data_IF_426642016472
#
_entry.id   IF_426642016472
#
_cell.length_a   1.000
_cell.length_b   1.000
_cell.length_c   1.000
_cell.angle_alpha   90.00
_cell.angle_beta   90.00
_cell.angle_gamma   90.00
#
_symmetry.space_group_name_H-M   'P 1'
#
loop_
_entity.id
_entity.type
_entity.pdbx_description
1 polymer ?
#
# COMPACT_ATOMS: atom_id res chain seq x y z
N UNK A 1 -83.56 28.70 2.81
CA UNK A 1 -83.20 30.00 2.22
C UNK A 1 -82.20 31.03 1.77
N UNK A 2 -81.13 30.04 0.49
CA UNK A 2 -80.73 30.92 -0.38
C UNK A 2 -79.40 31.77 -0.01
N UNK A 3 -78.11 31.43 -0.29
CA UNK A 3 -77.14 31.60 -1.01
C UNK A 3 -75.90 32.38 -0.63
N UNK A 4 -74.76 31.43 -0.31
CA UNK A 4 -73.71 31.66 -1.23
C UNK A 4 -72.07 32.24 0.02
N UNK A 5 -71.11 31.34 -0.14
CA UNK A 5 -70.03 31.74 -0.72
C UNK A 5 -68.96 30.17 -0.77
N UNK A 6 -68.71 29.48 -1.71
CA UNK A 6 -67.91 28.40 -1.95
C UNK A 6 -66.58 29.12 -1.88
N UNK A 7 -65.86 28.98 -1.13
CA UNK A 7 -64.22 29.44 -1.08
C UNK A 7 -63.48 28.40 -1.45
N UNK A 8 -62.87 28.04 -3.21
CA UNK A 8 -62.43 26.92 -3.70
C UNK A 8 -61.00 27.34 -3.23
N UNK A 9 -60.53 26.26 -2.46
CA UNK A 9 -58.85 26.33 -1.82
C UNK A 9 -58.09 25.65 -2.98
N UNK A 10 -57.40 25.98 -4.08
CA UNK A 10 -56.75 25.69 -4.66
C UNK A 10 -55.40 24.66 -4.15
N UNK A 11 -55.86 23.68 -3.93
CA UNK A 11 -54.07 22.66 -3.89
C UNK A 11 -53.00 23.05 -4.68
N UNK A 12 -52.22 23.43 -4.60
CA UNK A 12 -51.09 23.87 -5.19
C UNK A 12 -50.32 22.36 -4.93
N UNK A 13 -50.47 21.50 -5.57
CA UNK A 13 -49.26 20.24 -5.69
C UNK A 13 -47.83 21.19 -5.93
N UNK A 14 -46.97 21.41 -4.64
CA UNK A 14 -46.02 21.43 -4.15
C UNK A 14 -45.50 19.71 -4.83
N UNK A 15 -45.40 19.29 -6.07
CA UNK A 15 -44.19 18.41 -6.41
C UNK A 15 -42.95 18.90 -5.80
N UNK A 16 -42.53 18.35 -4.85
CA UNK A 16 -41.20 17.99 -3.76
C UNK A 16 -41.31 16.88 -4.67
N UNK A 17 -40.25 17.20 -6.09
CA UNK A 17 -38.96 16.69 -6.26
C UNK A 17 -38.05 16.34 -4.96
N UNK A 18 -38.28 15.37 -4.51
CA UNK A 18 -37.02 14.70 -3.88
C UNK A 18 -35.23 14.78 -4.61
N UNK A 19 -34.77 15.76 -4.45
CA UNK A 19 -33.90 16.44 -4.72
C UNK A 19 -32.60 14.72 -3.81
N UNK A 20 -32.89 13.70 -5.10
CA UNK A 20 -31.23 12.54 -4.28
C UNK A 20 -30.64 13.65 -3.74
N UNK A 21 -30.29 13.59 -2.80
CA UNK A 21 -29.05 14.74 -2.13
C UNK A 21 -27.82 13.86 -3.12
N UNK A 22 -27.42 14.65 -4.36
CA UNK A 22 -26.00 14.29 -5.10
C UNK A 22 -25.12 14.15 -3.63
N UNK A 23 -24.54 12.68 -3.46
CA UNK A 23 -23.60 12.81 -2.75
C UNK A 23 -22.14 13.81 -3.41
N UNK A 24 -21.63 14.79 -3.02
CA UNK A 24 -20.35 15.54 -2.94
C UNK A 24 -19.38 15.06 -2.83
N UNK A 25 -18.69 14.33 -3.18
CA UNK A 25 -17.14 13.48 -2.71
C UNK A 25 -15.87 14.62 -3.27
N UNK A 26 -16.31 15.20 -4.35
CA UNK A 26 -15.28 15.85 -4.75
C UNK A 26 -16.15 17.64 -5.70
N UNK A 27 -15.63 19.02 -5.13
CA UNK A 27 -15.58 19.96 -5.33
C UNK A 27 -14.90 20.60 -6.71
N UNK A 28 -15.48 20.63 -7.74
CA UNK A 28 -15.06 21.22 -9.18
C UNK A 28 -15.03 22.52 -9.48
N UNK A 29 -14.32 23.61 -9.26
CA UNK A 29 -14.31 25.06 -9.56
C UNK A 29 -13.28 25.66 -10.48
N UNK A 30 -13.33 26.58 -10.72
CA UNK A 30 -12.67 27.42 -12.06
C UNK A 30 -13.93 28.46 -12.18
N UNK A 31 -12.84 29.42 -13.12
CA UNK A 31 -13.42 30.75 -13.52
C UNK A 31 -13.02 30.77 -15.30
N UNK A 32 -14.01 31.27 -15.72
CA UNK A 32 -14.36 31.55 -17.28
C UNK A 32 -13.97 32.36 -17.68
N UNK A 33 -12.98 33.15 -18.27
CA UNK A 33 -13.06 33.81 -19.02
C UNK A 33 -14.56 35.15 -19.37
N UNK A 34 -14.40 35.94 -19.71
CA UNK A 34 -15.71 37.05 -19.61
C UNK A 34 -15.93 36.89 -20.88
N UNK A 35 -15.29 36.93 -21.85
CA UNK A 35 -15.56 36.94 -23.27
C UNK A 35 -15.53 35.91 -23.84
N UNK A 36 -16.03 34.13 -23.62
CA UNK A 36 -16.23 33.19 -23.72
C UNK A 36 -17.80 32.91 -23.26
N UNK A 37 -18.51 32.43 -24.00
CA UNK A 37 -19.65 32.13 -24.23
C UNK A 37 -20.25 31.16 -23.35
N UNK A 38 -21.47 30.87 -22.18
CA UNK A 38 -21.08 29.81 -21.88
C UNK A 38 -22.49 28.61 -22.01
N UNK A 39 -22.94 29.01 -23.34
CA UNK A 39 -23.65 28.27 -23.76
C UNK A 39 -23.80 26.92 -24.31
N UNK A 40 -21.89 26.59 -24.40
CA UNK A 40 -21.35 25.60 -24.84
C UNK A 40 -20.40 25.40 -23.94
N UNK A 41 -20.05 25.37 -22.85
CA UNK A 41 -19.26 24.98 -22.53
C UNK A 41 -19.82 23.74 -20.79
N UNK A 42 -19.11 22.79 -20.96
CA UNK A 42 -19.04 21.85 -20.01
C UNK A 42 -17.68 21.62 -19.00
N UNK A 43 -17.90 21.11 -17.67
CA UNK A 43 -17.01 20.24 -16.84
C UNK A 43 -16.64 18.78 -17.37
N UNK A 44 -16.16 18.30 -18.14
CA UNK A 44 -15.94 16.85 -18.54
C UNK A 44 -15.28 16.40 -17.43
N UNK A 45 -15.52 15.18 -17.12
CA UNK A 45 -15.55 14.40 -16.06
C UNK A 45 -15.70 12.64 -16.81
N UNK A 46 -15.11 11.47 -16.21
CA UNK A 46 -14.85 10.37 -17.41
C UNK A 46 -16.03 10.07 -17.74
N UNK A 47 -17.24 9.68 -16.84
CA UNK A 47 -18.57 9.42 -17.80
C UNK A 47 -19.48 10.09 -17.93
N UNK A 48 -19.21 11.64 -17.36
CA UNK A 48 -20.09 12.57 -17.46
C UNK A 48 -19.94 14.07 -18.19
N UNK A 49 -20.42 14.74 -18.80
CA UNK A 49 -20.41 16.13 -18.91
C UNK A 49 -21.31 16.97 -17.98
N UNK A 50 -20.93 17.85 -17.18
CA UNK A 50 -21.64 18.74 -16.45
C UNK A 50 -21.99 20.45 -16.93
N UNK A 51 -22.61 21.18 -17.08
CA UNK A 51 -23.00 22.02 -17.79
C UNK A 51 -22.29 23.41 -16.65
N UNK A 52 -21.42 24.25 -17.72
CA UNK A 52 -21.12 25.80 -16.64
C UNK A 52 -21.97 27.02 -16.98
N UNK A 53 -23.22 27.06 -16.32
CA UNK A 53 -23.65 28.12 -16.12
C UNK A 53 -23.49 29.75 -15.57
N UNK A 54 -21.81 29.80 -15.32
CA UNK A 54 -21.87 31.07 -14.64
C UNK A 54 -20.42 30.83 -14.96
N UNK A 55 -19.55 32.38 -14.85
CA UNK A 55 -18.29 32.70 -15.18
C UNK A 55 -17.72 32.18 -13.88
N UNK A 56 -17.92 32.05 -12.77
CA UNK A 56 -17.47 31.74 -11.95
C UNK A 56 -18.43 30.60 -11.42
N UNK A 57 -17.40 29.42 -11.07
CA UNK A 57 -18.77 27.98 -11.30
C UNK A 57 -17.83 27.04 -10.36
N UNK A 58 -19.18 26.71 -9.47
CA UNK A 58 -18.31 25.09 -8.18
C UNK A 58 -19.20 24.12 -8.93
N UNK A 59 -19.03 23.43 -8.97
CA UNK A 59 -19.63 21.79 -9.78
C UNK A 59 -19.41 20.63 -8.84
N UNK A 60 -20.43 19.37 -8.50
CA UNK A 60 -19.90 18.54 -8.21
C UNK A 60 -20.04 16.93 -8.87
N UNK A 61 -18.87 16.63 -8.19
CA UNK A 61 -18.61 15.00 -8.87
C UNK A 61 -18.21 14.17 -7.66
N UNK A 62 -18.87 12.78 -8.11
CA UNK A 62 -18.38 11.17 -7.47
C UNK A 62 -17.40 11.14 -7.50
N UNK A 63 -17.12 10.11 -6.88
CA UNK A 63 -15.72 9.55 -7.40
C UNK A 63 -15.80 8.40 -8.45
N UNK A 64 -17.26 7.93 -8.27
CA UNK A 64 -17.73 7.32 -9.88
C UNK A 64 -17.66 8.07 -10.97
N UNK A 65 -18.45 9.34 -10.98
CA UNK A 65 -18.41 10.39 -11.99
C UNK A 65 -16.83 10.62 -12.57
N UNK A 66 -15.61 10.40 -12.27
CA UNK A 66 -14.22 10.89 -12.10
C UNK A 66 -12.99 9.82 -12.10
N UNK A 67 -13.87 8.42 -11.87
CA UNK A 67 -13.04 7.05 -12.23
C UNK A 67 -12.42 6.79 -11.20
N UNK A 68 -11.67 7.51 -10.04
CA UNK A 68 -11.03 7.65 -8.76
C UNK A 68 -10.47 6.23 -8.86
N UNK A 69 -9.66 5.81 -9.34
CA UNK A 69 -8.71 4.50 -8.91
C UNK A 69 -7.80 4.39 -7.89
N UNK A 70 -7.47 3.08 -7.37
CA UNK A 70 -7.01 3.44 -5.83
C UNK A 70 -5.63 3.12 -6.54
N UNK A 71 -4.97 3.64 -7.80
CA UNK A 71 -3.87 3.46 -8.17
C UNK A 71 -2.94 5.22 -7.66
N UNK A 72 -1.78 4.61 -7.33
CA UNK A 72 -0.77 5.65 -7.03
C UNK A 72 -0.55 6.73 -7.92
N UNK A 73 -0.55 7.22 -9.30
CA UNK A 73 -0.48 7.53 -10.49
C UNK A 73 -1.61 6.87 -11.20
N UNK A 74 -3.07 8.21 -11.28
CA UNK A 74 -3.86 8.19 -12.05
C UNK A 74 -3.75 9.14 -13.21
N UNK A 75 -4.11 8.43 -14.40
CA UNK A 75 -3.89 9.15 -15.60
C UNK A 75 -5.51 10.09 -15.92
N UNK A 76 -6.56 9.97 -14.64
CA UNK A 76 -7.71 10.11 -14.76
C UNK A 76 -7.56 12.28 -14.96
N UNK A 77 -8.36 12.63 -15.34
CA UNK A 77 -8.25 14.04 -15.94
C UNK A 77 -9.63 14.71 -15.83
N UNK A 78 -9.83 15.75 -15.51
CA UNK A 78 -11.00 16.84 -15.42
C UNK A 78 -10.84 18.03 -16.51
N UNK A 79 -11.54 18.18 -17.19
CA UNK A 79 -11.34 19.40 -17.78
C UNK A 79 -12.50 20.20 -18.04
N UNK A 80 -11.93 21.44 -18.01
CA UNK A 80 -13.04 22.45 -18.85
C UNK A 80 -13.25 22.52 -20.17
N UNK A 81 -14.15 22.35 -21.23
CA UNK A 81 -14.27 21.97 -22.60
C UNK A 81 -15.49 23.30 -23.20
N UNK A 82 -14.94 23.75 -24.18
CA UNK A 82 -16.05 24.82 -25.46
C UNK A 82 -15.86 23.70 -26.17
N UNK A 83 -17.44 23.72 -26.42
CA UNK A 83 -17.81 22.82 -27.44
C UNK A 83 -18.57 23.91 -28.49
N UNK A 84 -18.19 25.26 -28.96
CA UNK A 84 -18.61 25.84 -29.45
C UNK A 84 -18.16 25.71 -31.05
N UNK A 85 -16.84 25.17 -30.92
CA UNK A 85 -16.37 24.61 -32.38
C UNK A 85 -16.75 23.23 -32.87
N UNK A 86 -16.74 22.69 -34.31
CA UNK A 86 -16.26 21.10 -34.41
C UNK A 86 -15.88 20.08 -33.60
N UNK A 87 -14.64 20.60 -32.96
CA UNK A 87 -13.39 20.47 -32.06
C UNK A 87 -13.67 20.97 -31.01
N UNK A 88 -14.05 20.15 -29.80
CA UNK A 88 -13.86 20.32 -28.52
C UNK A 88 -12.24 20.93 -28.06
N UNK A 89 -12.50 22.26 -27.69
CA UNK A 89 -11.81 22.55 -27.15
C UNK A 89 -11.09 22.52 -25.89
N UNK A 90 -10.18 22.27 -25.02
CA UNK A 90 -10.07 22.06 -24.04
C UNK A 90 -9.18 23.00 -22.88
N UNK A 91 -10.00 23.90 -22.61
CA UNK A 91 -9.38 24.73 -21.83
C UNK A 91 -8.60 25.05 -21.12
N UNK A 92 -9.25 24.55 -19.67
CA UNK A 92 -8.20 24.15 -18.11
C UNK A 92 -8.29 22.40 -18.22
N UNK A 93 -7.60 21.63 -17.63
CA UNK A 93 -7.27 20.61 -16.91
C UNK A 93 -6.63 20.42 -15.49
N UNK A 94 -7.19 19.25 -14.82
CA UNK A 94 -6.06 18.86 -13.59
C UNK A 94 -6.38 17.47 -13.60
N UNK A 95 -5.27 17.04 -12.75
CA UNK A 95 -5.06 15.42 -12.27
C UNK A 95 -5.93 15.55 -11.49
N UNK A 96 -6.82 14.02 -11.36
CA UNK A 96 -7.52 13.38 -9.90
C UNK A 96 -6.99 12.49 -9.24
N UNK A 97 -7.04 12.39 -7.74
CA UNK A 97 -6.20 11.64 -7.23
C UNK A 97 -7.03 11.16 -6.19
N UNK A 98 -7.23 10.02 -5.73
CA UNK A 98 -7.79 9.32 -4.26
C UNK A 98 -8.49 10.51 -3.18
N UNK A 99 -6.96 10.98 -2.85
CA UNK A 99 -7.06 11.90 -1.96
C UNK A 99 -7.12 13.52 -2.30
N UNK A 100 -7.47 13.34 -3.40
CA UNK A 100 -8.29 14.75 -3.96
C UNK A 100 -9.66 15.15 -3.15
N UNK A 101 -9.66 16.49 -2.61
CA UNK A 101 -11.27 16.89 -2.35
C UNK A 101 -11.19 18.20 -2.63
N UNK A 102 -11.10 18.87 -3.98
CA UNK A 102 -11.17 19.82 -4.32
C UNK A 102 -10.43 19.83 -5.48
N UNK A 103 -10.68 20.30 -6.70
CA UNK A 103 -10.03 20.53 -7.96
C UNK A 103 -10.31 21.58 -8.06
N UNK A 104 -9.47 23.03 -8.61
CA UNK A 104 -9.09 23.96 -9.13
C UNK A 104 -9.08 23.86 -10.99
N UNK A 105 -10.01 24.17 -11.71
CA UNK A 105 -9.66 23.82 -13.47
C UNK A 105 -9.00 25.74 -13.68
N UNK A 106 -7.69 25.65 -13.64
CA UNK A 106 -7.30 27.15 -14.28
C UNK A 106 -5.69 26.74 -14.64
N UNK A 107 -4.88 27.64 -14.85
CA UNK A 107 -3.46 27.93 -15.38
C UNK A 107 -2.40 27.19 -14.65
N UNK A 108 -2.51 26.98 -13.34
CA UNK A 108 -1.53 26.37 -12.49
C UNK A 108 -2.09 24.97 -12.74
N UNK A 109 -3.36 24.28 -12.40
CA UNK A 109 -3.80 23.06 -12.53
C UNK A 109 -3.39 22.30 -14.18
N UNK A 110 -3.30 23.51 -15.06
CA UNK A 110 -3.20 22.80 -16.19
C UNK A 110 -1.42 22.53 -16.66
N UNK A 111 -0.99 23.68 -16.05
CA UNK A 111 0.48 23.60 -16.40
C UNK A 111 1.22 22.34 -15.13
N UNK A 112 0.83 22.18 -13.80
CA UNK A 112 1.18 21.10 -13.16
C UNK A 112 0.83 19.93 -14.22
N UNK A 113 -0.02 19.52 -15.10
CA UNK A 113 0.21 18.50 -15.64
C UNK A 113 1.00 17.97 -16.40
N UNK A 114 1.43 19.20 -17.04
CA UNK A 114 3.17 19.00 -17.83
C UNK A 114 3.91 19.46 -17.04
N UNK A 115 3.97 19.44 -16.06
CA UNK A 115 5.19 19.30 -14.80
C UNK A 115 5.33 17.87 -14.19
N UNK A 116 3.70 17.61 -14.18
CA UNK A 116 3.64 15.99 -13.61
C UNK A 116 3.32 15.13 -14.82
N UNK A 117 4.50 14.28 -15.18
CA UNK A 117 3.98 13.18 -16.00
C UNK A 117 3.80 11.99 -15.27
N UNK A 118 3.95 10.90 -16.18
CA UNK A 118 3.46 9.51 -15.07
C UNK A 118 4.41 8.61 -13.86
N UNK A 119 4.63 9.74 -13.46
CA UNK A 119 5.29 9.37 -11.79
C UNK A 119 4.93 9.94 -10.76
N UNK A 120 3.87 11.00 -11.18
CA UNK A 120 3.35 11.97 -10.28
C UNK A 120 2.65 11.20 -8.91
N UNK A 121 2.78 10.95 -8.15
CA UNK A 121 1.45 10.96 -7.07
C UNK A 121 0.92 12.50 -6.52
N UNK A 122 -0.05 12.06 -5.66
CA UNK A 122 -0.88 13.09 -5.23
C UNK A 122 0.21 14.55 -4.44
N UNK A 123 1.15 13.73 -3.82
CA UNK A 123 2.09 15.01 -3.12
C UNK A 123 2.72 15.40 -3.67
N UNK A 124 3.30 14.72 -4.78
CA UNK A 124 4.62 15.62 -5.72
C UNK A 124 3.99 16.65 -6.77
N UNK A 125 2.46 15.93 -7.48
CA UNK A 125 1.69 16.83 -7.92
C UNK A 125 1.32 18.35 -6.47
N UNK A 126 0.45 17.95 -5.81
CA UNK A 126 0.32 19.41 -5.05
C UNK A 126 1.57 20.24 -4.32
N UNK A 127 2.68 19.52 -4.55
CA UNK A 127 3.60 20.39 -4.04
C UNK A 127 4.03 21.44 -5.12
N UNK A 128 3.93 20.90 -6.65
CA UNK A 128 4.22 21.74 -7.55
C UNK A 128 3.41 22.84 -8.02
N UNK A 129 1.97 22.36 -7.58
CA UNK A 129 0.98 23.28 -8.04
C UNK A 129 1.42 24.66 -6.93
N UNK A 130 1.95 24.44 -5.94
CA UNK A 130 2.21 25.33 -4.59
C UNK A 130 3.91 25.83 -4.87
N UNK A 131 4.85 25.37 -6.26
CA UNK A 131 5.99 25.84 -6.57
C UNK A 131 5.79 27.53 -7.02
N UNK A 132 6.58 28.45 -6.80
CA UNK A 132 6.51 29.95 -7.48
C UNK A 132 7.11 30.03 -8.47
N UNK A 133 8.30 29.06 -9.15
CA UNK A 133 7.87 29.16 -10.82
C UNK A 133 6.92 28.42 -11.26
N UNK A 134 6.20 27.66 -11.27
CA UNK A 134 4.63 27.21 -11.80
C UNK A 134 3.78 28.00 -12.00
N UNK A 135 3.26 29.07 -10.54
CA UNK A 135 2.40 30.01 -10.52
C UNK A 135 3.24 31.48 -11.10
N UNK A 136 4.42 31.39 -11.61
CA UNK A 136 5.10 32.76 -12.48
C UNK A 136 4.65 32.10 -13.45
N UNK A 137 4.31 30.97 -14.61
CA UNK A 137 4.80 30.73 -15.59
C UNK A 137 3.08 30.50 -15.21
N UNK A 138 2.32 29.98 -14.61
CA UNK A 138 1.03 30.13 -14.89
C UNK A 138 1.08 31.49 -14.98
N UNK A 139 0.65 32.67 -14.42
CA UNK A 139 0.38 34.04 -14.62
C UNK A 139 0.76 33.89 -15.84
N UNK A 140 1.67 34.24 -16.32
CA UNK A 140 2.50 34.28 -17.79
C UNK A 140 1.26 33.62 -18.96
N UNK A 141 0.71 32.22 -18.60
CA UNK A 141 -0.03 31.38 -19.44
C UNK A 141 -1.57 31.80 -19.66
N UNK A 142 -1.91 32.47 -18.46
CA UNK A 142 -3.06 32.97 -18.25
C UNK A 142 -3.42 33.98 -18.89
N UNK A 143 -2.16 34.95 -19.63
CA UNK A 143 -2.60 36.16 -20.42
C UNK A 143 -2.62 35.67 -21.40
N UNK A 144 -2.30 34.61 -22.19
CA UNK A 144 -2.86 33.67 -23.43
C UNK A 144 -4.17 33.53 -23.67
N UNK A 145 -5.31 34.43 -24.47
CA UNK A 145 -6.47 33.42 -25.02
C UNK A 145 -6.61 32.11 -24.81
N UNK A 146 -7.43 31.86 -24.06
CA UNK A 146 -8.00 30.10 -23.77
C UNK A 146 -8.60 29.30 -24.62
N UNK A 147 -9.11 30.01 -26.03
CA UNK A 147 -9.27 29.41 -27.08
C UNK A 147 -7.74 29.83 -28.53
N UNK A 148 -7.46 30.32 -27.85
CA UNK A 148 -5.82 30.46 -29.03
C UNK A 148 -4.89 29.06 -28.48
N UNK A 149 -5.42 28.04 -29.16
CA UNK A 149 -4.68 26.74 -29.06
C UNK A 149 -3.66 26.38 -29.47
N UNK A 150 -3.17 26.94 -30.41
CA UNK A 150 -1.71 27.08 -30.63
C UNK A 150 -0.97 27.72 -30.13
N UNK A 151 -1.04 28.95 -29.97
CA UNK A 151 -0.01 29.48 -28.67
C UNK A 151 0.29 29.03 -27.30
N UNK A 152 -0.78 28.21 -26.57
CA UNK A 152 -0.91 27.67 -25.83
C UNK A 152 0.07 26.53 -25.91
N UNK A 153 0.11 26.25 -26.92
CA UNK A 153 0.73 24.98 -27.24
C UNK A 153 2.05 25.03 -27.46
N UNK A 154 2.49 26.54 -28.05
CA UNK A 154 3.70 27.08 -28.14
C UNK A 154 4.72 27.20 -26.68
N UNK A 155 3.33 28.01 -26.02
CA UNK A 155 4.24 28.48 -24.73
C UNK A 155 4.48 26.95 -23.91
N UNK A 156 3.84 25.71 -23.49
CA UNK A 156 4.12 25.04 -22.94
C UNK A 156 5.22 23.77 -23.68
N UNK A 157 5.48 24.09 -24.87
CA UNK A 157 6.88 23.50 -25.46
C UNK A 157 7.90 24.43 -25.19
N UNK A 158 7.80 25.60 -25.52
CA UNK A 158 8.93 26.83 -24.92
C UNK A 158 9.41 26.31 -23.51
N UNK A 159 8.65 26.18 -22.63
CA UNK A 159 8.93 26.03 -21.18
C UNK A 159 9.04 24.59 -20.67
N UNK A 160 8.99 23.64 -21.64
CA UNK A 160 9.19 22.20 -21.15
C UNK A 160 9.89 21.69 -20.20
N UNK A 161 11.21 22.32 -20.44
CA UNK A 161 12.31 21.69 -19.79
C UNK A 161 12.14 22.49 -17.94
N UNK A 162 11.95 23.33 -18.18
CA UNK A 162 11.53 24.22 -16.97
C UNK A 162 10.26 23.51 -16.01
N UNK A 163 8.86 23.32 -16.85
CA UNK A 163 7.87 22.72 -16.12
C UNK A 163 8.68 20.85 -16.10
N UNK A 164 9.29 20.13 -16.45
CA UNK A 164 9.75 18.90 -16.43
C UNK A 164 10.74 19.20 -14.86
N UNK A 165 11.73 19.72 -14.74
CA UNK A 165 12.25 20.12 -13.49
C UNK A 165 11.94 19.86 -12.33
N UNK A 166 10.79 20.79 -12.72
CA UNK A 166 9.59 20.90 -11.42
C UNK A 166 9.62 20.17 -10.35
N UNK A 167 8.90 18.92 -11.37
CA UNK A 167 8.97 17.71 -10.40
C UNK A 167 10.34 17.16 -9.53
N UNK A 168 11.17 17.27 -9.97
CA UNK A 168 13.02 16.57 -9.86
C UNK A 168 13.48 17.79 -8.13
N UNK A 169 12.73 19.33 -8.65
CA UNK A 169 13.32 20.11 -8.03
C UNK A 169 13.00 20.11 -6.46
N UNK A 170 13.59 18.86 -5.85
CA UNK A 170 13.88 18.28 -4.42
C UNK A 170 15.10 18.32 -3.64
N UNK A 171 15.21 19.35 -2.50
CA UNK A 171 16.59 19.03 -2.00
C UNK A 171 16.88 17.57 -1.32
N UNK A 172 18.02 17.03 -0.88
CA UNK A 172 18.57 16.23 -0.17
C UNK A 172 18.29 14.47 -0.78
N UNK A 173 17.71 14.25 -1.97
CA UNK A 173 17.56 13.54 -2.48
C UNK A 173 18.35 12.24 -2.80
N UNK A 174 18.92 10.93 -2.30
CA UNK A 174 19.88 10.35 -2.06
C UNK A 174 19.48 9.25 -3.15
N UNK A 175 20.60 9.00 -3.92
CA UNK A 175 20.58 8.44 -5.04
C UNK A 175 20.75 6.79 -4.53
N UNK A 176 20.47 6.01 -4.83
CA UNK A 176 20.28 4.43 -4.67
C UNK A 176 21.76 3.87 -4.91
N UNK A 177 22.72 3.52 -3.61
CA UNK A 177 23.65 2.68 -3.95
C UNK A 177 23.87 1.54 -4.98
N UNK A 178 24.61 1.56 -6.03
CA UNK A 178 24.61 0.65 -7.35
C UNK A 178 25.24 -0.97 -6.68
N UNK A 179 25.85 -1.19 -5.35
CA UNK A 179 26.18 -2.40 -5.06
C UNK A 179 24.92 -2.99 -3.76
N UNK A 180 24.40 -2.08 -3.85
CA UNK A 180 22.89 -2.78 -3.13
C UNK A 180 21.54 -3.31 -4.16
N UNK A 181 21.93 -3.55 -5.44
CA UNK A 181 20.67 -3.48 -6.37
C UNK A 181 21.30 -5.32 -6.30
N UNK A 182 20.25 -6.34 -6.28
CA UNK A 182 20.06 -7.44 -6.75
C UNK A 182 18.80 -7.59 -7.37
N UNK A 183 18.73 -6.51 -8.64
CA UNK A 183 17.39 -6.52 -9.57
C UNK A 183 16.63 -8.28 -9.57
N UNK A 184 15.75 -8.69 -9.24
CA UNK A 184 15.20 -9.20 -9.16
C UNK A 184 14.57 -9.83 -11.20
N UNK A 185 15.26 -9.96 -11.72
CA UNK A 185 15.35 -10.58 -13.04
C UNK A 185 14.70 -12.13 -13.24
N UNK A 186 13.04 -12.26 -12.20
CA UNK A 186 12.92 -13.29 -12.70
C UNK A 186 11.29 -12.90 -12.51
N UNK A 187 10.63 -13.54 -13.69
CA UNK A 187 9.48 -13.86 -13.89
C UNK A 187 8.23 -14.67 -12.77
N UNK A 188 8.97 -15.24 -11.76
CA UNK A 188 8.29 -15.94 -10.81
C UNK A 188 8.10 -15.19 -9.64
N UNK A 189 8.93 -13.83 -9.51
CA UNK A 189 8.66 -13.03 -8.83
C UNK A 189 7.18 -11.80 -9.01
N UNK A 190 6.53 -12.12 -9.76
CA UNK A 190 5.06 -11.31 -10.03
C UNK A 190 4.28 -11.48 -8.62
N UNK A 191 4.73 -10.94 -8.16
CA UNK A 191 3.72 -9.72 -7.02
C UNK A 191 2.62 -8.84 -7.52
N UNK A 192 2.07 -9.13 -8.10
CA UNK A 192 0.98 -8.75 -9.10
C UNK A 192 0.39 -7.58 -7.49
N UNK A 193 0.24 -6.43 -7.81
CA UNK A 193 -0.37 -5.05 -7.23
C UNK A 193 -1.97 -5.62 -6.48
N UNK A 194 -2.44 -6.39 -7.53
CA UNK A 194 -3.41 -7.03 -7.51
C UNK A 194 -3.68 -8.86 -7.06
N UNK A 195 -2.72 -9.54 -6.95
CA UNK A 195 -3.16 -10.96 -6.67
C UNK A 195 -3.32 -11.30 -5.46
N UNK A 196 -2.35 -10.20 -4.32
CA UNK A 196 -2.63 -11.08 -2.99
C UNK A 196 -1.61 -12.30 -3.39
N UNK A 197 -0.26 -12.21 -3.46
CA UNK A 197 0.12 -12.52 -4.02
C UNK A 197 1.09 -13.64 -2.27
N UNK A 198 0.22 -14.55 -2.07
CA UNK A 198 0.82 -15.65 -1.02
C UNK A 198 2.14 -15.33 -0.83
N UNK A 199 2.68 -14.39 0.13
CA UNK A 199 3.99 -14.15 0.99
C UNK A 199 4.50 -15.51 1.71
N UNK A 200 5.20 -16.09 1.72
CA UNK A 200 5.39 -17.14 2.43
C UNK A 200 6.32 -16.72 3.40
N UNK A 201 5.02 -16.85 4.71
CA UNK A 201 5.63 -16.33 5.81
C UNK A 201 5.18 -17.83 6.45
N UNK A 202 6.02 -18.24 7.40
CA UNK A 202 5.74 -19.57 8.51
C UNK A 202 4.97 -19.20 9.36
N UNK A 203 3.96 -19.96 9.60
CA UNK A 203 3.18 -20.14 10.89
C UNK A 203 3.63 -20.25 12.49
N UNK A 204 3.12 -19.68 13.02
CA UNK A 204 4.21 -20.06 14.54
C UNK A 204 3.95 -21.55 14.43
N UNK A 205 2.92 -22.11 14.41
CA UNK A 205 2.94 -23.55 14.72
C UNK A 205 3.61 -24.56 13.87
N UNK A 206 4.00 -23.93 12.31
CA UNK A 206 4.78 -24.63 11.88
C UNK A 206 6.54 -24.36 12.21
N UNK A 207 7.16 -22.92 12.84
CA UNK A 207 8.14 -23.24 13.30
C UNK A 207 7.98 -23.93 14.28
N UNK A 208 7.13 -23.67 15.47
CA UNK A 208 7.72 -24.78 16.41
C UNK A 208 7.56 -26.19 15.73
N UNK A 209 6.94 -26.52 15.00
CA UNK A 209 6.71 -27.88 14.54
C UNK A 209 7.76 -28.41 13.76
N UNK A 210 8.67 -27.34 13.14
CA UNK A 210 10.14 -27.54 12.37
C UNK A 210 10.90 -27.69 12.91
N UNK A 211 11.12 -26.40 13.95
CA UNK A 211 12.14 -26.70 15.19
C UNK A 211 12.12 -28.30 16.03
N UNK A 212 10.36 -28.65 16.52
CA UNK A 212 10.56 -30.16 17.35
C UNK A 212 11.14 -30.71 16.48
N UNK A 213 10.64 -31.51 14.90
CA UNK A 213 11.43 -32.18 13.99
C UNK A 213 12.55 -32.50 13.96
N UNK A 214 13.32 -31.07 13.32
CA UNK A 214 14.56 -31.41 13.99
C UNK A 214 15.23 -31.43 15.13
N UNK A 215 15.46 -31.15 16.27
CA UNK A 215 15.34 -31.44 17.27
C UNK A 215 15.44 -33.32 18.13
N UNK A 216 14.31 -33.83 16.92
CA UNK A 216 14.20 -35.37 17.19
C UNK A 216 15.17 -35.75 16.19
N UNK A 217 15.22 -35.29 15.27
CA UNK A 217 15.82 -35.62 13.98
C UNK A 217 15.75 -37.22 13.89
N UNK A 218 17.40 -38.10 13.62
CA UNK A 218 17.38 -39.39 13.36
C UNK A 218 17.37 -39.75 14.75
N UNK A 219 17.63 -39.24 15.82
CA UNK A 219 18.09 -39.63 17.39
C UNK A 219 17.26 -40.73 17.97
N UNK A 220 15.95 -40.47 17.92
CA UNK A 220 15.28 -41.59 18.08
C UNK A 220 14.98 -42.65 17.56
N UNK A 221 15.38 -42.76 15.39
CA UNK A 221 15.73 -43.50 14.80
C UNK A 221 17.10 -44.38 15.48
N UNK A 222 18.22 -44.14 15.44
CA UNK A 222 19.34 -44.50 15.50
C UNK A 222 19.04 -45.14 17.08
N UNK A 223 18.62 -44.74 18.14
CA UNK A 223 18.13 -45.50 19.39
C UNK A 223 17.50 -46.80 18.86
N UNK A 224 16.09 -46.69 18.15
CA UNK A 224 14.95 -48.10 17.75
C UNK A 224 16.52 -48.62 16.81
N UNK A 225 17.17 -48.71 16.42
CA UNK A 225 18.33 -49.73 15.38
C UNK A 225 19.00 -50.43 16.20
N UNK A 226 20.18 -49.50 17.07
CA UNK A 226 20.90 -49.78 17.96
C UNK A 226 20.05 -50.59 19.15
N UNK A 227 18.66 -50.93 19.60
CA UNK A 227 18.32 -51.32 20.54
C UNK A 227 17.00 -52.38 20.04
N UNK A 228 17.22 -52.80 18.92
CA UNK A 228 15.83 -53.71 18.40
C UNK A 228 14.58 -54.62 19.45
N UNK A 229 15.50 -54.85 20.66
CA UNK A 229 14.30 -55.46 21.66
C UNK A 229 13.53 -54.63 22.20
N UNK A 230 14.01 -52.49 22.28
CA UNK A 230 12.68 -52.05 22.24
C UNK A 230 11.13 -52.37 21.58
N UNK A 231 11.31 -52.60 19.94
CA UNK A 231 10.51 -52.49 19.00
C UNK A 231 9.51 -53.35 19.55
N UNK A 232 9.27 -54.05 20.42
CA UNK A 232 7.77 -54.90 20.72
C UNK A 232 7.22 -53.46 21.87
N UNK A 233 7.85 -52.99 22.37
CA UNK A 233 7.37 -52.06 23.61
C UNK A 233 7.07 -50.71 22.95
N UNK A 234 7.42 -49.87 21.91
CA UNK A 234 7.23 -49.10 20.90
C UNK A 234 6.53 -49.39 20.27
N UNK A 235 6.13 -50.40 18.84
CA UNK A 235 4.86 -50.70 18.36
C UNK A 235 3.41 -50.75 18.72
N UNK A 236 3.16 -50.67 20.03
CA UNK A 236 2.11 -50.51 21.00
C UNK A 236 1.31 -48.73 20.59
N UNK A 237 2.60 -48.05 20.83
CA UNK A 237 2.64 -46.29 20.56
C UNK A 237 2.90 -45.74 19.54
N UNK A 238 2.80 -46.45 18.28
CA UNK A 238 3.40 -45.93 16.74
C UNK A 238 2.81 -45.13 16.66
N UNK A 239 0.59 -45.13 16.31
CA UNK A 239 -0.07 -44.16 16.53
C UNK A 239 0.26 -42.95 17.36
N UNK A 240 0.65 -42.99 18.66
CA UNK A 240 0.99 -41.44 19.18
C UNK A 240 2.33 -41.01 18.79
N UNK A 241 3.31 -41.84 18.87
CA UNK A 241 4.20 -41.04 17.99
C UNK A 241 4.34 -40.32 16.44
N UNK A 242 3.27 -41.13 15.44
CA UNK A 242 3.20 -40.59 14.20
C UNK A 242 2.24 -38.88 14.44
N UNK A 243 1.16 -39.49 15.62
CA UNK A 243 0.33 -37.88 16.09
C UNK A 243 1.26 -36.71 16.52
N UNK A 244 2.39 -36.87 17.01
CA UNK A 244 3.13 -36.33 18.07
C UNK A 244 4.09 -35.80 16.41
N UNK A 245 4.23 -36.68 15.76
CA UNK A 245 5.06 -35.95 14.40
C UNK A 245 4.41 -35.57 13.47
N UNK A 246 3.40 -36.18 12.88
CA UNK A 246 2.60 -35.36 11.49
C UNK A 246 1.72 -34.35 11.64
N UNK A 247 2.25 -33.80 12.96
CA UNK A 247 1.38 -31.84 12.95
C UNK A 247 -0.50 -31.93 13.25
N UNK A 248 -1.03 -33.11 13.42
CA UNK A 248 -2.41 -32.94 13.39
C UNK A 248 -2.69 -32.69 14.82
N UNK A 249 -1.84 -32.46 15.91
CA UNK A 249 -2.54 -31.65 17.35
C UNK A 249 -1.86 -30.05 17.16
N UNK A 250 -2.66 -29.29 18.25
CA UNK A 250 -2.00 -28.05 18.57
C UNK A 250 -1.07 -28.31 19.03
N UNK A 251 -0.01 -26.79 19.15
CA UNK A 251 0.74 -26.71 20.18
C UNK A 251 0.80 -27.71 21.71
N UNK A 252 -0.29 -27.09 22.08
CA UNK A 252 -0.33 -27.20 23.48
C UNK A 252 -0.67 -28.90 23.47
N UNK A 253 -1.52 -29.64 22.87
CA UNK A 253 -1.80 -30.56 22.37
C UNK A 253 -0.89 -31.39 22.41
N UNK A 254 0.29 -31.37 21.38
CA UNK A 254 1.36 -31.85 21.63
C UNK A 254 1.92 -31.73 22.51
N UNK A 255 2.31 -30.85 23.84
CA UNK A 255 2.89 -31.08 24.69
C UNK A 255 2.33 -32.15 25.61
N UNK A 256 0.67 -32.24 25.77
CA UNK A 256 0.01 -33.44 26.67
C UNK A 256 0.09 -34.61 25.99
N UNK A 257 0.38 -34.40 24.58
CA UNK A 257 0.50 -36.12 24.05
C UNK A 257 1.76 -36.42 24.50
N UNK A 258 2.94 -36.02 24.47
CA UNK A 258 4.21 -36.22 24.40
C UNK A 258 4.59 -36.31 26.26
N UNK A 259 3.90 -35.85 27.07
CA UNK A 259 3.93 -36.02 28.54
C UNK A 259 3.43 -37.52 28.89
N UNK A 260 2.06 -37.69 28.57
CA UNK A 260 1.48 -38.80 28.54
C UNK A 260 2.26 -40.14 28.19
N UNK A 261 2.92 -40.03 26.47
CA UNK A 261 3.86 -40.78 25.75
C UNK A 261 4.95 -41.73 27.21
N UNK A 262 5.61 -40.19 27.27
CA UNK A 262 6.71 -40.61 28.56
C UNK A 262 6.27 -41.30 29.84
N UNK A 263 4.99 -40.80 30.40
CA UNK A 263 4.55 -41.48 31.31
C UNK A 263 4.17 -42.89 31.38
N UNK A 264 3.85 -43.37 30.03
CA UNK A 264 3.95 -45.02 29.56
C UNK A 264 4.60 -45.19 29.38
N UNK A 265 5.68 -45.11 28.94
CA UNK A 265 7.54 -45.55 28.68
C UNK A 265 7.95 -45.70 30.19
N UNK A 266 7.31 -44.70 31.03
CA UNK A 266 8.38 -45.28 32.00
C UNK A 266 8.06 -46.63 33.07
N UNK A 267 6.55 -47.15 32.80
CA UNK A 267 6.03 -47.63 32.65
C UNK A 267 6.73 -49.41 32.75
N UNK A 268 7.82 -49.43 31.01
CA UNK A 268 8.28 -50.59 30.61
C UNK A 268 9.50 -50.97 31.48
N UNK A 269 9.82 -49.74 32.64
CA UNK A 269 11.24 -49.44 33.02
C UNK A 269 12.45 -49.99 32.05
N UNK A 270 12.44 -49.61 31.26
CA UNK A 270 13.35 -49.47 30.45
C UNK A 270 14.14 -48.12 29.78
N UNK A 271 15.55 -47.98 30.12
CA UNK A 271 16.35 -46.43 30.61
C UNK A 271 16.37 -45.92 28.85
N UNK A 272 16.45 -46.85 28.04
CA UNK A 272 15.90 -46.34 26.75
C UNK A 272 14.91 -45.70 26.32
N UNK A 273 13.76 -46.35 26.72
CA UNK A 273 12.57 -45.73 26.53
C UNK A 273 12.34 -44.46 27.10
N UNK A 274 12.89 -44.41 28.54
CA UNK A 274 12.90 -43.18 28.89
C UNK A 274 14.44 -41.90 28.20
N UNK A 275 14.90 -42.10 27.80
CA UNK A 275 15.85 -41.61 26.87
C UNK A 275 15.23 -40.91 25.49
N UNK A 276 14.26 -42.10 24.90
CA UNK A 276 13.55 -41.08 23.79
C UNK A 276 12.36 -39.93 24.33
N UNK A 277 11.44 -40.30 25.70
CA UNK A 277 10.52 -39.61 26.10
C UNK A 277 11.26 -38.32 26.51
N UNK A 278 12.40 -38.05 26.95
CA UNK A 278 13.71 -37.37 26.84
C UNK A 278 13.74 -36.27 25.81
N UNK A 279 13.97 -36.97 24.49
CA UNK A 279 14.45 -35.75 23.71
C UNK A 279 12.80 -35.56 22.67
N UNK A 280 12.24 -36.14 23.08
CA UNK A 280 10.71 -35.63 22.25
C UNK A 280 10.74 -34.36 23.70
N UNK A 281 10.33 -34.55 24.67
CA UNK A 281 10.37 -32.93 25.94
C UNK A 281 11.36 -32.09 25.41
N UNK A 282 12.46 -32.45 25.71
CA UNK A 282 13.73 -31.53 24.91
C UNK A 282 13.48 -30.90 23.83
N UNK A 283 13.06 -31.57 23.11
CA UNK A 283 12.66 -30.84 21.36
C UNK A 283 11.57 -30.31 21.68
N UNK A 284 10.88 -30.53 22.30
CA UNK A 284 9.55 -29.43 22.63
C UNK A 284 9.64 -28.16 22.97
N UNK A 285 10.35 -28.70 24.30
CA UNK A 285 10.86 -27.41 24.89
C UNK A 285 11.61 -26.73 24.42
N UNK A 286 12.49 -27.15 23.34
CA UNK A 286 13.63 -26.29 23.00
C UNK A 286 12.95 -25.71 21.61
N UNK A 287 12.12 -26.32 21.18
CA UNK A 287 11.46 -25.06 19.72
C UNK A 287 10.92 -24.37 19.84
N UNK A 288 10.74 -23.62 21.17
CA UNK A 288 9.95 -22.40 21.68
C UNK A 288 10.94 -21.42 21.80
N UNK A 289 11.92 -21.22 22.20
CA UNK A 289 13.58 -20.73 21.92
C UNK A 289 13.64 -19.97 20.80
N UNK A 290 13.65 -21.26 19.40
CA UNK A 290 14.06 -20.88 18.18
C UNK A 290 12.21 -20.35 17.53
N UNK A 291 11.49 -19.79 18.12
CA UNK A 291 10.22 -19.14 17.12
C UNK A 291 10.51 -17.92 18.24
N UNK A 292 11.33 -17.92 19.45
CA UNK A 292 11.34 -16.36 19.55
C UNK A 292 12.94 -15.89 19.17
N UNK A 293 13.44 -16.91 18.51
CA UNK A 293 14.61 -16.18 17.98
C UNK A 293 14.20 -15.81 16.38
N UNK A 294 13.05 -16.58 15.94
CA UNK A 294 12.61 -16.22 14.77
C UNK A 294 12.12 -14.30 14.76
N UNK A 295 11.57 -14.60 16.05
CA UNK A 295 10.48 -13.27 16.41
C UNK A 295 11.39 -12.01 16.57
N UNK A 296 12.99 -12.44 17.39
CA UNK A 296 13.88 -11.48 17.59
C UNK A 296 14.65 -10.99 16.21
N UNK A 297 14.25 -9.21 16.51
CA UNK A 297 14.96 -8.49 15.50
C UNK A 297 17.01 -7.42 15.71
N UNK A 298 16.83 -8.53 16.75
CA UNK A 298 18.63 -8.39 17.02
C UNK A 298 19.76 -9.11 16.34
N UNK A 299 20.40 -7.87 15.63
CA UNK A 299 21.20 -8.20 14.67
C UNK A 299 20.86 -8.87 13.39
N UNK A 300 19.72 -8.24 12.66
CA UNK A 300 19.06 -8.90 11.26
C UNK A 300 18.64 -8.22 10.71
N UNK A 301 19.24 -6.83 10.89
CA UNK A 301 18.25 -6.19 9.35
C UNK A 301 18.99 -6.02 8.12
N UNK A 302 18.49 -6.78 7.01
CA UNK A 302 18.82 -6.68 5.87
C UNK A 302 19.72 -5.95 5.14
N UNK A 303 18.96 -4.41 5.30
CA UNK A 303 19.54 -3.52 4.94
C UNK A 303 20.03 -2.32 5.77
N UNK A 304 21.52 -1.97 5.74
CA UNK A 304 21.88 -1.48 6.51
C UNK A 304 21.72 0.44 6.58
N UNK A 305 21.24 0.65 5.69
CA UNK A 305 20.32 2.24 5.57
C UNK A 305 19.16 2.35 6.32
N UNK A 306 18.35 0.88 6.91
CA UNK A 306 17.64 1.31 7.99
C UNK A 306 18.01 1.37 9.19
N UNK A 307 19.24 1.25 9.74
CA UNK A 307 19.62 1.36 10.71
C UNK A 307 20.25 2.59 11.27
N UNK A 308 19.91 3.34 10.23
CA UNK A 308 20.16 4.83 10.86
C UNK A 308 18.92 5.64 11.55
N UNK A 309 18.90 5.91 12.47
CA UNK A 309 17.84 6.15 13.54
C UNK A 309 17.34 7.88 13.20
N UNK A 310 18.13 8.80 12.62
CA UNK A 310 18.30 10.00 11.97
C UNK A 310 17.33 9.86 10.55
N UNK A 311 16.64 9.18 10.03
CA UNK A 311 16.54 9.42 8.48
C UNK A 311 14.72 9.82 8.44
N UNK A 312 14.83 10.68 7.68
CA UNK A 312 13.67 11.04 6.79
C UNK A 312 12.42 10.20 6.78
N UNK A 313 11.14 10.15 6.70
CA UNK A 313 10.06 9.38 6.48
C UNK A 313 10.07 8.61 5.02
N UNK A 314 10.69 9.59 4.24
CA UNK A 314 10.21 9.51 2.82
C UNK A 314 11.70 8.82 2.32
N UNK A 315 12.75 8.62 2.96
CA UNK A 315 14.19 8.20 3.03
C UNK A 315 13.73 6.33 3.71
N UNK A 316 13.05 6.10 4.65
CA UNK A 316 12.74 5.04 5.47
C UNK A 316 11.97 4.33 4.80
N UNK A 317 10.46 4.94 4.09
CA UNK A 317 10.03 4.21 3.11
C UNK A 317 10.76 3.32 1.74
N UNK A 318 11.63 4.70 1.27
CA UNK A 318 12.61 4.13 0.08
C UNK A 318 12.99 3.02 0.17
N UNK A 319 14.06 3.05 1.38
CA UNK A 319 14.95 2.14 1.64
C UNK A 319 13.89 0.85 2.30
N UNK A 320 12.69 0.76 2.96
CA UNK A 320 11.87 -0.51 3.25
C UNK A 320 11.36 -1.16 2.18
N UNK A 321 10.95 -0.28 1.20
CA UNK A 321 10.04 -1.08 -0.19
C UNK A 321 11.21 -2.02 -1.01
N UNK A 322 12.26 -0.83 -1.25
CA UNK A 322 13.32 -1.77 -1.60
C UNK A 322 13.70 -2.96 -1.02
N UNK A 323 14.12 -2.39 0.57
CA UNK A 323 14.80 -4.31 1.04
C UNK A 323 13.47 -5.38 1.29
N UNK A 324 12.25 -4.97 1.22
CA UNK A 324 11.42 -5.93 1.16
C UNK A 324 11.06 -6.50 -0.31
N UNK A 325 11.57 -5.73 -1.26
CA UNK A 325 11.50 -6.10 -2.60
C UNK A 325 12.88 -7.08 -3.12
N UNK A 326 13.74 -6.98 -2.37
CA UNK A 326 15.47 -7.27 -2.79
C UNK A 326 15.24 -8.83 -2.20
N UNK A 327 14.51 -8.94 -0.37
CA UNK A 327 14.95 -9.68 0.35
C UNK A 327 13.46 -10.99 0.48
N UNK A 328 12.35 -10.58 -0.74
CA UNK A 328 10.84 -11.42 -0.45
C UNK A 328 11.16 -12.35 -0.82
N UNK A 329 12.40 -13.62 -1.29
CA UNK A 329 12.88 -14.51 -1.43
C UNK A 329 12.97 -15.23 0.18
N UNK A 330 13.78 -14.63 0.38
CA UNK A 330 14.64 -14.86 1.95
C UNK A 330 13.97 -14.30 3.24
N UNK A 331 13.01 -15.15 3.65
CA UNK A 331 11.83 -15.42 4.72
C UNK A 331 12.83 -14.98 6.06
N UNK A 332 14.12 -15.51 6.26
CA UNK A 332 14.74 -14.58 7.56
C UNK A 332 15.12 -13.38 7.46
N UNK A 333 15.31 -13.05 6.12
CA UNK A 333 15.50 -11.51 6.48
C UNK A 333 14.40 -10.48 5.70
N UNK A 334 13.28 -10.95 4.87
CA UNK A 334 12.32 -9.98 4.73
C UNK A 334 11.32 -10.10 6.34
N UNK A 335 10.82 -11.19 6.89
CA UNK A 335 10.66 -11.35 8.26
C UNK A 335 10.86 -10.17 8.99
N UNK A 336 12.19 -10.24 9.21
CA UNK A 336 13.04 -9.09 9.92
C UNK A 336 12.50 -7.40 9.78
N UNK A 337 12.81 -7.47 8.37
CA UNK A 337 11.57 -5.74 8.19
C UNK A 337 10.54 -5.75 8.85
N UNK A 338 9.84 -6.63 9.71
CA UNK A 338 8.36 -6.20 10.34
C UNK A 338 8.94 -6.25 12.19
N UNK A 339 8.50 -5.18 12.45
CA UNK A 339 8.36 -5.25 14.35
C UNK A 339 8.04 -6.04 14.66
N UNK A 340 8.47 -6.87 16.11
CA UNK A 340 8.26 -8.11 16.85
C UNK A 340 7.29 -8.37 17.23
N UNK A 341 6.07 -7.10 17.10
CA UNK A 341 4.54 -7.37 17.64
C UNK A 341 4.02 -7.69 16.33
N UNK A 342 4.53 -6.87 14.85
CA UNK A 342 3.74 -7.26 13.84
C UNK A 342 3.75 -8.97 13.64
N UNK A 343 4.91 -9.44 13.56
CA UNK A 343 5.36 -11.24 13.51
C UNK A 343 4.42 -11.91 14.50
N UNK A 344 3.80 -11.30 15.63
CA UNK A 344 3.24 -12.02 16.88
C UNK A 344 1.79 -11.84 16.27
N UNK A 345 1.07 -10.50 15.60
CA UNK A 345 -0.14 -10.46 15.68
C UNK A 345 -0.50 -10.63 14.09
N UNK A 346 0.04 -10.77 13.11
CA UNK A 346 0.02 -10.66 11.69
C UNK A 346 0.65 -11.69 11.09
N UNK A 347 1.34 -12.17 10.93
CA UNK A 347 1.89 -13.39 10.36
C UNK A 347 2.03 -14.61 11.04
N UNK A 348 1.68 -16.12 9.95
CA UNK A 348 1.67 -15.64 8.49
C UNK A 348 0.67 -14.80 8.25
N UNK A 349 0.66 -13.76 7.00
CA UNK A 349 -0.53 -13.24 6.63
C UNK A 349 -1.77 -13.90 5.81
N UNK A 350 -2.90 -14.02 6.76
CA UNK A 350 -3.77 -14.43 6.42
C UNK A 350 -4.85 -13.32 6.03
N UNK A 351 -5.19 -12.41 6.01
CA UNK A 351 -5.93 -11.04 5.82
C UNK A 351 -5.07 -10.74 4.23
N UNK A 352 -6.42 -10.85 3.24
CA UNK A 352 -5.92 -10.50 1.99
C UNK A 352 -5.98 -9.30 1.52
N UNK A 353 -6.52 -8.48 2.37
CA UNK A 353 -6.64 -6.96 2.39
C UNK A 353 -5.39 -6.56 2.61
N UNK A 354 -4.37 -7.05 3.62
CA UNK A 354 -3.06 -6.84 4.08
C UNK A 354 -2.06 -7.05 3.03
N UNK A 355 -2.34 -8.91 2.95
CA UNK A 355 -1.52 -8.97 1.62
C UNK A 355 -1.34 -8.32 0.26
N UNK A 356 -2.34 -8.04 -0.02
CA UNK A 356 -2.62 -6.54 -1.24
C UNK A 356 -2.05 -5.29 -1.02
N UNK A 357 -2.06 -5.05 0.02
CA UNK A 357 -1.24 -3.82 0.67
C UNK A 357 -0.19 -3.84 0.41
N UNK A 358 0.32 -4.97 1.33
CA UNK A 358 1.59 -5.23 1.46
C UNK A 358 2.35 -5.16 -0.27
N UNK A 359 1.98 -6.44 -0.83
CA UNK A 359 2.13 -6.90 -1.87
C UNK A 359 2.38 -5.19 -3.09
N UNK A 360 1.50 -4.22 -2.98
CA UNK A 360 1.75 -2.91 -3.34
C UNK A 360 2.50 -1.86 -3.10
N UNK A 361 3.00 -2.29 -1.86
CA UNK A 361 4.07 -1.22 -0.74
C UNK A 361 5.54 -1.75 -1.50
N UNK A 362 5.47 -2.47 -1.73
CA UNK A 362 6.72 -3.81 -2.34
C UNK A 362 6.77 -3.25 -3.47
N UNK A 363 5.88 -3.48 -4.43
CA UNK A 363 6.01 -3.13 -5.66
C UNK A 363 6.17 -1.98 -6.24
N UNK A 364 6.04 -0.52 -4.96
CA UNK A 364 6.52 0.88 -5.03
C UNK A 364 7.61 1.20 -6.08
N UNK A 365 8.53 0.68 -5.68
CA UNK A 365 9.72 1.07 -6.54
C UNK A 365 9.47 0.75 -8.27
N UNK A 366 8.99 -0.07 -8.50
CA UNK A 366 9.03 -0.60 -9.68
C UNK A 366 7.98 0.45 -10.48
N UNK A 367 6.60 0.89 -9.52
CA UNK A 367 5.27 1.42 -10.12
C UNK A 367 6.39 2.77 -10.20
N UNK A 368 6.71 3.65 -9.39
CA UNK A 368 7.25 4.73 -10.02
C UNK A 368 8.48 5.03 -10.92
N UNK A 369 9.39 3.83 -10.48
CA UNK A 369 10.42 3.74 -11.30
C UNK A 369 10.45 3.35 -12.80
N UNK A 370 9.08 3.25 -13.74
CA UNK A 370 8.81 2.73 -14.63
C UNK A 370 10.35 1.49 -15.55
N UNK A 371 10.28 0.44 -14.65
CA UNK A 371 11.26 -0.47 -14.69
C UNK A 371 12.40 -0.82 -14.49
N UNK A 372 12.75 0.69 -13.83
CA UNK A 372 14.15 1.01 -13.39
C UNK A 372 14.37 1.33 -11.86
N UNK A 373 14.57 0.33 -10.87
CA UNK A 373 14.30 0.51 -9.48
C UNK A 373 15.22 1.90 -8.84
N UNK A 374 16.44 2.47 -9.76
CA UNK A 374 16.78 3.72 -8.75
C UNK A 374 15.96 4.91 -9.45
N UNK A 375 15.26 5.06 -10.14
CA UNK A 375 14.15 5.86 -10.54
C UNK A 375 13.05 5.83 -9.37
N UNK A 376 12.11 4.47 -9.10
CA UNK A 376 11.89 4.18 -8.50
C UNK A 376 12.28 4.84 -7.05
N UNK A 377 13.41 4.46 -6.56
CA UNK A 377 13.97 4.66 -5.04
C UNK A 377 14.16 6.47 -4.91
N UNK A 378 14.52 6.81 -6.56
CA UNK A 378 14.66 8.58 -5.96
C UNK A 378 12.98 8.98 -5.89
N UNK A 379 11.67 8.48 -7.04
CA UNK A 379 10.54 8.84 -7.09
C UNK A 379 9.85 9.00 -6.02
N UNK A 380 10.09 8.14 -5.15
CA UNK A 380 9.32 7.76 -3.70
C UNK A 380 10.00 8.98 -2.97
N UNK A 381 11.40 9.09 -2.34
CA UNK A 381 11.28 10.23 -2.14
C UNK A 381 11.18 11.52 -2.38
N UNK A 382 10.97 11.84 -3.56
CA UNK A 382 10.25 12.69 -4.31
C UNK A 382 8.94 13.16 -4.32
N UNK A 383 7.97 11.88 -4.40
CA UNK A 383 6.72 11.63 -3.59
C UNK A 383 6.11 12.00 -2.46
N UNK A 384 7.09 12.02 -1.21
CA UNK A 384 6.82 11.47 0.16
C UNK A 384 7.53 12.66 0.75
N UNK A 385 8.06 13.27 0.28
CA UNK A 385 9.47 14.85 0.67
C UNK A 385 8.60 15.88 1.35
N UNK A 386 9.07 15.61 2.81
CA UNK A 386 8.69 16.35 3.62
C UNK A 386 6.78 16.00 4.66
N UNK A 387 6.35 15.11 4.16
CA UNK A 387 5.52 14.93 4.47
C UNK A 387 4.58 14.41 6.06
N UNK A 388 5.88 14.20 7.38
CA UNK A 388 5.83 13.61 8.23
C UNK A 388 7.07 14.60 8.77
N UNK A 389 6.87 15.14 10.01
CA UNK A 389 8.40 15.60 10.56
C UNK A 389 9.14 14.52 10.76
N UNK A 390 10.35 14.98 11.04
CA UNK A 390 11.66 14.17 11.18
C UNK A 390 11.24 13.19 12.64
N UNK A 391 11.48 12.36 12.90
CA UNK A 391 11.55 11.55 13.86
C UNK A 391 12.59 10.28 13.88
N UNK A 392 12.52 10.13 15.01
CA UNK A 392 14.00 8.55 15.21
C UNK A 392 13.55 7.48 16.12
N UNK A 393 11.94 7.51 16.24
CA UNK A 393 11.23 6.91 17.32
C UNK A 393 10.33 5.96 16.17
N UNK A 394 9.46 6.71 15.98
CA UNK A 394 8.22 6.24 14.66
C UNK A 394 7.89 7.39 13.54
N UNK A 395 7.58 6.84 12.95
CA UNK A 395 6.66 7.21 11.69
C UNK A 395 5.00 7.28 11.62
N UNK A 396 4.02 7.69 11.90
CA UNK A 396 2.99 7.44 11.49
C UNK A 396 2.15 8.43 9.88
N UNK A 397 1.85 7.59 8.75
CA UNK A 397 1.79 8.21 7.75
C UNK A 397 0.02 7.19 7.19
N UNK A 398 -0.98 8.42 7.15
CA UNK A 398 -2.23 7.86 6.99
C UNK A 398 -2.87 8.77 6.17
N UNK A 399 -3.33 8.35 4.90
CA UNK A 399 -4.39 9.18 3.96
C UNK A 399 -5.95 8.05 3.45
N UNK A 400 -6.22 8.65 1.87
CA UNK A 400 -7.24 7.92 1.60
C UNK A 400 -6.93 6.79 1.13
N UNK A 401 -5.52 6.45 0.78
CA UNK A 401 -4.70 5.32 0.36
C UNK A 401 -4.42 4.04 0.87
N UNK A 402 -3.76 4.72 2.03
CA UNK A 402 -3.03 3.75 3.06
C UNK A 402 -2.93 4.32 4.38
N UNK A 403 -2.46 3.18 5.35
CA UNK A 403 -2.20 3.99 6.49
C UNK A 403 -0.93 2.79 6.28
N UNK A 404 0.31 3.44 7.54
CA UNK A 404 1.45 2.81 8.02
C UNK A 404 2.27 3.31 8.47
N UNK A 405 2.83 2.32 9.58
CA UNK A 405 4.18 3.03 10.42
C UNK A 405 5.01 2.20 10.72
N UNK A 406 6.11 2.79 11.03
CA UNK A 406 7.01 2.39 10.83
C UNK A 406 7.94 2.73 12.39
N UNK A 407 8.45 1.91 12.92
CA UNK A 407 8.87 2.15 14.38
C UNK A 407 10.61 1.51 14.26
N UNK A 408 11.46 2.25 14.76
CA UNK A 408 13.21 2.43 15.11
C UNK A 408 12.91 1.33 16.39
N UNK A 409 13.53 0.17 16.11
CA UNK A 409 13.41 -0.82 17.45
C UNK A 409 14.50 -1.94 17.02
N UNK A 410 15.66 -2.30 18.00
CA UNK A 410 16.48 -3.26 17.97
C UNK A 410 17.79 -2.52 17.16
N UNK A 411 17.34 -1.20 17.00
CA UNK A 411 18.41 -0.83 16.03
C UNK A 411 18.40 -0.38 14.24
N UNK A 412 17.00 -0.55 14.25
CA UNK A 412 16.50 -0.57 12.52
C UNK A 412 15.31 0.06 12.50
N UNK A 413 14.79 0.65 11.20
CA UNK A 413 13.35 0.97 10.61
C UNK A 413 12.82 -0.56 10.55
N UNK A 414 11.58 -0.74 11.21
CA UNK A 414 10.70 -2.07 11.10
C UNK A 414 8.98 -1.13 10.59
N UNK A 415 8.00 -2.52 9.63
CA UNK A 415 6.93 -1.83 9.38
C UNK A 415 6.53 -2.71 10.58
N UNK A 416 5.44 -1.28 11.19
CA UNK A 416 4.57 -2.09 12.14
C UNK A 416 3.15 -2.10 12.32
N UNK A 417 2.56 -1.62 11.16
CA UNK A 417 1.35 -1.76 10.92
C UNK A 417 1.30 -0.78 9.12
N UNK A 418 0.26 -2.11 8.55
CA UNK A 418 -0.20 -1.67 7.50
C UNK A 418 -1.39 -2.03 6.95
N UNK A 419 -2.16 -0.85 6.53
CA UNK A 419 -3.97 -1.30 6.16
C UNK A 419 -3.78 -0.36 4.87
N UNK A 420 -4.44 -0.86 3.95
CA UNK A 420 -5.02 0.08 2.68
C UNK A 420 -6.98 0.09 3.37
N UNK A 421 -7.43 1.57 2.20
CA UNK A 421 -7.83 1.49 2.82
C UNK A 421 -8.63 0.86 1.25
N UNK A 422 -9.73 0.08 1.40
CA UNK A 422 -9.92 -0.95 0.34
C UNK A 422 -11.17 -0.19 -0.48
N UNK A 423 -10.33 -0.36 -1.76
CA UNK A 423 -10.80 0.75 -2.97
C UNK A 423 -10.95 -0.25 -3.89
N UNK A 424 -12.34 -0.81 -3.37
CA UNK A 424 -13.32 -1.85 -4.31
C UNK A 424 -13.01 -1.16 -5.75
N UNK A 425 -13.28 -1.56 -6.56
CA UNK A 425 -13.02 -1.12 -8.08
C UNK A 425 -14.39 -1.35 -8.50
N UNK A 426 -15.29 -1.75 -7.33
CA UNK A 426 -16.72 -1.71 -8.06
C UNK A 426 -17.69 -1.69 -6.90
N UNK A 427 -17.57 -0.72 -5.71
CA UNK A 427 -18.27 0.09 -4.55
C UNK A 427 -18.30 0.92 -5.03
N UNK A 428 -19.19 1.21 -6.40
CA UNK A 428 -19.26 2.33 -7.29
C UNK A 428 -20.75 2.31 -7.24
#
# INVERSE_FOLDING_TARGET
>A
MNKGLILAAILLGCSSHLALAQTCDIEIKGEVPAHISLDKLFVSVYQRNIPVTAHQFSVCATKKDLNVTGQHNPNNKVYLVDKSTDTPLYLYSSLVFVQTKQIELDSISTLANYACDSRCGYYSHQRIQDDAELISLAQQYSQIDAKAKAERSAFTLKHQATLGQLYTKVADIKALDANRMTEINNPDLWVDPYSGAGLFFDSKANLQSTAFMEGIGDKIRNIMNQNPDLKPLVTPHEKDLSVIGEGGLSWEQKGEAIDALAAQFKTYNQPKLDEIGKILKDSYRNASPRFQDYLSNKDKTPFAALNQADSTFELVLANWTLAAYSHSKDKQKFSALFTERFKQEQLPIQDKELDSALSRLITLPNHLGQQKLADGYKNIQIEFKDRLSPSNERYDFKDDLQSLSFIYEQGAWRLDNLSQVPMNHYEL
#
